data_IF_716714780063
#
_entry.id   IF_716714780063
#
_cell.length_a   1.000
_cell.length_b   1.000
_cell.length_c   1.000
_cell.angle_alpha   90.00
_cell.angle_beta   90.00
_cell.angle_gamma   90.00
#
_symmetry.space_group_name_H-M   'P 1'
#
loop_
_entity.id
_entity.type
_entity.pdbx_description
1 polymer ?
#
# COMPACT_ATOMS: atom_id res chain seq x y z
N UNK A 1 -18.30 13.84 6.26
CA UNK A 1 -17.58 13.08 6.49
C UNK A 1 -17.14 12.36 5.42
N UNK A 2 -15.50 12.43 4.79
CA UNK A 2 -15.15 12.06 4.10
C UNK A 2 -15.15 10.06 4.52
N UNK A 3 -15.85 9.03 3.96
CA UNK A 3 -16.20 7.82 4.79
C UNK A 3 -14.95 6.92 4.94
N UNK A 4 -13.74 7.38 5.11
CA UNK A 4 -12.58 6.35 5.67
C UNK A 4 -12.43 6.22 7.05
N UNK A 5 -12.30 4.94 7.39
CA UNK A 5 -11.60 4.58 8.82
C UNK A 5 -10.79 4.98 9.19
N UNK A 6 -9.85 5.70 10.39
CA UNK A 6 -8.70 5.78 10.19
C UNK A 6 -7.58 4.88 10.98
N UNK A 7 -7.00 4.11 10.62
CA UNK A 7 -6.35 2.64 11.28
C UNK A 7 -5.33 3.42 12.28
N UNK A 8 -5.92 2.94 13.92
CA UNK A 8 -4.84 3.57 15.14
C UNK A 8 -3.41 3.68 14.87
N UNK A 9 -2.93 4.24 15.92
CA UNK A 9 -1.85 4.53 15.98
C UNK A 9 -0.61 2.98 15.95
N UNK A 10 -1.59 2.24 16.94
CA UNK A 10 -0.80 1.13 17.89
C UNK A 10 -0.92 0.02 16.73
N UNK A 11 -1.79 0.12 15.07
CA UNK A 11 -1.17 -1.02 14.45
C UNK A 11 -0.26 -0.48 13.48
N UNK A 12 0.66 -1.25 12.91
CA UNK A 12 1.73 -1.12 12.68
C UNK A 12 1.29 -1.44 11.18
N UNK A 13 1.64 0.13 10.18
CA UNK A 13 1.49 -0.33 8.73
C UNK A 13 2.56 0.73 8.21
N UNK A 14 3.22 0.18 7.30
CA UNK A 14 4.05 0.98 5.88
C UNK A 14 3.43 2.11 5.85
N UNK A 15 3.92 3.49 4.91
CA UNK A 15 3.37 4.55 4.35
C UNK A 15 3.44 3.84 3.16
N UNK A 16 2.80 4.76 2.68
CA UNK A 16 2.43 4.56 1.08
C UNK A 16 3.67 4.96 0.26
N UNK A 17 4.33 4.19 -0.59
CA UNK A 17 5.72 4.29 -1.32
C UNK A 17 5.64 5.72 -2.07
N UNK A 18 4.33 6.06 -2.93
CA UNK A 18 4.34 6.91 -4.00
C UNK A 18 4.33 8.57 -2.90
N UNK A 19 3.67 8.77 -2.05
CA UNK A 19 3.68 9.79 -0.99
C UNK A 19 3.38 9.75 0.56
N UNK A 20 3.98 9.04 0.95
CA UNK A 20 4.50 8.54 2.33
C UNK A 20 3.01 8.69 3.59
N UNK A 21 1.76 8.63 2.52
CA UNK A 21 0.55 8.84 3.65
C UNK A 21 0.21 7.63 3.89
N UNK A 22 -0.23 7.38 5.55
CA UNK A 22 -0.40 6.47 6.29
C UNK A 22 -2.01 5.85 5.51
N UNK A 23 -2.04 4.45 5.49
CA UNK A 23 -3.46 4.19 4.46
C UNK A 23 -4.50 4.12 5.68
N UNK A 24 -5.65 4.17 5.01
CA UNK A 24 -7.21 4.21 5.53
C UNK A 24 -8.19 2.90 5.00
N UNK A 25 -8.98 3.12 5.80
CA UNK A 25 -9.99 1.62 5.54
C UNK A 25 -10.77 2.57 4.79
N UNK A 26 -11.50 1.90 3.75
CA UNK A 26 -12.69 2.70 2.93
C UNK A 26 -13.77 1.10 2.66
N UNK A 27 -14.87 1.42 2.40
CA UNK A 27 -15.58 0.66 1.90
C UNK A 27 -15.67 0.97 0.05
N UNK A 28 -15.79 -0.36 -0.07
CA UNK A 28 -15.55 0.01 -1.90
C UNK A 28 -17.79 -0.21 -2.34
N UNK A 29 -17.54 -0.26 -3.73
CA UNK A 29 -18.45 0.33 -3.93
C UNK A 29 -19.53 -1.01 -3.98
N UNK A 30 -19.06 -2.44 -4.08
CA UNK A 30 -19.78 -3.55 -3.36
C UNK A 30 -19.95 -3.57 -1.54
N UNK A 31 -19.60 -2.46 -1.06
CA UNK A 31 -19.43 -2.47 0.42
C UNK A 31 -18.80 -3.39 1.20
N UNK A 32 -17.66 -3.73 0.76
CA UNK A 32 -16.62 -4.59 1.46
C UNK A 32 -15.54 -3.47 1.31
N UNK A 33 -14.63 -3.98 2.24
CA UNK A 33 -13.50 -3.15 3.03
C UNK A 33 -12.62 -3.44 1.80
N UNK A 34 -11.68 -1.95 1.81
CA UNK A 34 -10.52 -1.90 1.15
C UNK A 34 -9.56 -1.20 2.14
N UNK A 35 -8.24 -1.37 2.29
CA UNK A 35 -6.61 -0.88 3.02
C UNK A 35 -6.42 -0.36 1.69
N UNK A 36 -6.30 1.29 1.67
CA UNK A 36 -5.77 2.26 0.38
C UNK A 36 -4.92 3.38 0.92
N UNK A 37 -4.30 3.91 0.16
CA UNK A 37 -3.79 5.39 -0.15
C UNK A 37 -4.87 6.09 0.43
N UNK A 38 -4.95 6.84 0.84
CA UNK A 38 -6.34 8.84 1.52
C UNK A 38 -5.95 9.42 0.58
N UNK A 39 -4.91 9.64 -0.45
CA UNK A 39 -4.59 10.94 -0.95
C UNK A 39 -4.65 10.97 -2.63
N UNK A 40 -4.45 9.82 -3.30
CA UNK A 40 -5.19 9.17 -4.83
C UNK A 40 -5.59 7.77 -4.91
N UNK A 41 -6.08 7.52 -5.43
CA UNK A 41 -6.62 6.21 -5.99
C UNK A 41 -5.70 5.01 -6.44
N UNK A 42 -5.26 6.28 -7.47
CA UNK A 42 -3.95 5.59 -8.45
C UNK A 42 -2.98 4.93 -7.86
N UNK A 43 -2.73 4.98 -6.56
CA UNK A 43 -1.38 4.43 -5.48
C UNK A 43 -1.53 3.12 -5.48
N UNK A 44 -2.14 2.91 -4.77
CA UNK A 44 -2.50 1.11 -4.68
C UNK A 44 -4.00 0.89 -3.10
N UNK A 45 -4.78 -0.23 -3.70
CA UNK A 45 -5.52 -0.33 -2.97
C UNK A 45 -5.66 -2.19 -2.69
N UNK A 46 -5.94 -2.64 -1.57
CA UNK A 46 -6.29 -3.77 -1.48
C UNK A 46 -7.01 -4.49 -2.32
N UNK A 47 -6.97 -5.98 -2.27
CA UNK A 47 -8.48 -6.18 -2.58
C UNK A 47 -9.59 -5.89 -2.02
N UNK A 48 -10.68 -5.85 -2.12
CA UNK A 48 -11.97 -5.86 -1.58
C UNK A 48 -12.19 -7.27 -0.88
N UNK A 49 -12.81 -6.76 0.80
CA UNK A 49 -13.51 -7.94 1.08
C UNK A 49 -12.33 -7.91 2.64
N UNK A 50 -11.21 -8.04 2.57
CA UNK A 50 -10.56 -8.44 4.09
C UNK A 50 -9.97 -6.97 3.62
N UNK A 51 -9.42 -6.45 5.38
CA UNK A 51 -8.73 -5.64 5.80
C UNK A 51 -7.05 -6.02 5.49
N UNK A 52 -6.69 -6.04 4.95
CA UNK A 52 -5.15 -6.48 4.35
C UNK A 52 -4.23 -5.53 4.58
N UNK A 53 -3.81 -5.43 5.65
CA UNK A 53 -2.52 -4.79 6.29
C UNK A 53 -1.18 -5.28 5.75
N UNK A 54 -0.97 -6.34 5.78
CA UNK A 54 0.20 -7.33 5.41
C UNK A 54 0.26 -7.36 3.57
N UNK A 55 -0.85 -7.32 3.10
CA UNK A 55 -0.73 -7.12 1.67
C UNK A 55 -0.32 -5.63 1.04
N UNK A 56 -0.57 -4.73 1.89
CA UNK A 56 -0.10 -3.19 1.66
C UNK A 56 1.05 -3.41 2.49
N UNK A 57 1.39 -3.77 3.17
CA UNK A 57 3.00 -3.30 3.54
C UNK A 57 3.76 -4.03 2.56
N UNK A 58 3.40 -5.32 2.26
CA UNK A 58 4.18 -6.31 1.22
C UNK A 58 4.39 -5.34 -0.43
N UNK A 59 3.81 -4.07 -0.79
CA UNK A 59 2.98 -3.63 -1.58
C UNK A 59 3.82 -2.90 -1.84
N UNK A 60 4.07 -2.03 -0.31
CA UNK A 60 4.91 -0.86 0.13
C UNK A 60 6.20 -0.87 1.05
N UNK A 61 6.59 -2.01 -0.07
CA UNK A 61 8.07 -2.80 0.78
C UNK A 61 8.71 -1.99 -0.35
N UNK A 62 9.74 -0.44 -0.02
CA UNK A 62 11.21 -0.95 -0.91
C UNK A 62 12.21 -2.10 -1.03
N UNK A 63 12.44 -2.66 -1.89
CA UNK A 63 13.56 -3.68 -1.55
C UNK A 63 14.44 -2.36 -2.40
N UNK A 64 15.20 -2.22 -1.42
CA UNK A 64 16.45 -1.81 -1.83
C UNK A 64 17.59 -2.97 -3.00
N UNK A 65 17.69 -2.78 -3.76
CA UNK A 65 18.43 -3.22 -4.89
C UNK A 65 19.80 -2.79 -5.08
N UNK A 66 20.93 -3.62 -4.24
CA UNK A 66 21.74 -2.54 -4.05
C UNK A 66 22.95 -2.65 -5.41
N UNK A 67 22.74 -1.73 -6.34
CA UNK A 67 23.41 -1.34 -7.43
C UNK A 67 24.72 -2.34 -7.89
N UNK A 68 24.93 -3.54 -7.14
CA UNK A 68 26.12 -3.95 -7.54
C UNK A 68 26.22 -5.54 -8.17
N UNK A 69 24.74 -5.74 -8.33
CA UNK A 69 24.51 -6.92 -9.16
C UNK A 69 23.96 -6.39 -10.36
N UNK A 70 24.20 -5.31 -11.30
CA UNK A 70 24.33 -5.28 -12.41
C UNK A 70 25.45 -6.05 -12.98
N UNK A 71 25.48 -6.72 -14.00
CA UNK A 71 26.48 -7.44 -14.49
C UNK A 71 25.86 -6.88 -16.07
N UNK A 72 26.62 -6.40 -16.59
CA UNK A 72 26.42 -5.31 -17.50
C UNK A 72 26.77 -6.82 -19.06
N UNK A 73 26.89 -7.93 -18.56
CA UNK A 73 27.26 -8.73 -19.49
C UNK A 73 26.09 -10.09 -19.99
N UNK A 74 25.31 -9.50 -20.25
CA UNK A 74 23.45 -10.16 -20.80
C UNK A 74 22.59 -9.42 -21.16
N UNK A 75 23.02 -8.96 -22.52
CA UNK A 75 22.59 -8.35 -23.05
C UNK A 75 21.72 -9.35 -24.03
N UNK A 76 20.10 -8.90 -23.74
CA UNK A 76 18.94 -9.63 -24.91
C UNK A 76 19.70 -9.47 -26.47
#
# INVERSE_FOLDING_TARGET
MNGYLTIPKSIYCKLCKTCGARPVIKASEAGLYVVKCPTDDRHYQTRSGLIDIDDWNRHNSVFYVPCRDFNPQVSC
#
